data_IF_762722199761
#
_entry.id   IF_762722199761
#
_cell.length_a   1.000
_cell.length_b   1.000
_cell.length_c   1.000
_cell.angle_alpha   90.00
_cell.angle_beta   90.00
_cell.angle_gamma   90.00
#
_symmetry.space_group_name_H-M   'P 1'
#
loop_
_entity.id
_entity.type
_entity.pdbx_description
1 polymer ?
#
# COMPACT_ATOMS: atom_id res chain seq x y z
N UNK A 1 -35.32 20.58 -26.01
CA UNK A 1 -33.78 20.54 -26.52
C UNK A 1 -33.11 19.33 -26.96
N UNK A 2 -32.74 19.46 -27.88
CA UNK A 2 -31.96 18.07 -28.66
C UNK A 2 -30.78 17.81 -28.15
N UNK A 3 -29.55 17.76 -27.00
CA UNK A 3 -28.84 17.47 -26.91
C UNK A 3 -27.76 16.50 -28.15
N UNK A 4 -27.37 17.38 -28.94
CA UNK A 4 -26.31 16.71 -29.80
C UNK A 4 -25.14 16.37 -29.21
N UNK A 5 -24.81 15.34 -28.15
CA UNK A 5 -23.96 14.69 -27.16
C UNK A 5 -22.81 13.95 -28.92
N UNK A 6 -21.85 15.43 -29.06
CA UNK A 6 -20.63 15.18 -29.71
C UNK A 6 -20.27 13.35 -29.26
N UNK A 7 -20.17 12.68 -30.35
CA UNK A 7 -19.60 11.10 -30.00
C UNK A 7 -18.25 11.47 -29.38
N UNK A 8 -17.58 10.64 -28.57
CA UNK A 8 -16.10 10.61 -28.05
C UNK A 8 -15.44 10.41 -29.09
N UNK A 9 -14.42 10.86 -29.23
CA UNK A 9 -13.22 10.82 -29.83
C UNK A 9 -12.84 9.28 -29.48
N UNK A 10 -12.28 8.71 -31.12
CA UNK A 10 -11.65 7.24 -30.34
C UNK A 10 -10.06 7.10 -29.69
N UNK A 11 -9.85 6.47 -28.72
CA UNK A 11 -9.10 6.40 -27.79
C UNK A 11 -7.49 6.53 -28.84
N UNK A 12 -7.03 5.97 -29.89
CA UNK A 12 -5.76 5.90 -31.05
C UNK A 12 -6.26 7.74 -31.48
N UNK A 13 -6.98 8.47 -31.71
CA UNK A 13 -7.22 9.41 -31.77
C UNK A 13 -7.09 10.25 -30.93
N UNK A 14 -7.58 10.36 -29.53
CA UNK A 14 -6.85 10.67 -28.38
C UNK A 14 -5.23 10.91 -28.15
N UNK A 15 -4.76 9.32 -28.28
CA UNK A 15 -3.62 8.88 -28.13
C UNK A 15 -3.02 9.83 -28.72
N UNK A 16 -2.89 10.15 -30.38
CA UNK A 16 -2.23 10.56 -31.38
C UNK A 16 -2.57 12.21 -30.80
N UNK A 17 -3.48 12.98 -30.45
CA UNK A 17 -3.47 14.18 -30.17
C UNK A 17 -2.33 14.54 -28.89
N UNK A 18 -2.35 13.48 -28.18
CA UNK A 18 -1.50 13.65 -26.89
C UNK A 18 0.32 13.34 -27.63
N UNK A 19 0.50 12.67 -28.33
CA UNK A 19 1.63 12.20 -28.77
C UNK A 19 2.19 13.35 -29.74
N UNK A 20 1.30 14.09 -30.20
CA UNK A 20 1.38 14.93 -30.98
C UNK A 20 1.90 17.02 -30.02
N UNK A 21 1.15 16.54 -28.92
CA UNK A 21 1.39 17.45 -27.58
C UNK A 21 3.06 17.32 -27.20
N UNK A 22 3.42 16.27 -26.81
CA UNK A 22 4.38 15.64 -25.92
C UNK A 22 5.43 14.42 -27.35
N UNK A 23 5.82 15.31 -28.17
CA UNK A 23 6.12 14.11 -29.23
C UNK A 23 7.62 13.71 -28.67
N UNK A 24 8.30 13.93 -27.34
CA UNK A 24 9.44 13.19 -26.83
C UNK A 24 9.10 11.98 -25.62
N UNK A 25 7.70 12.56 -25.36
CA UNK A 25 7.45 11.21 -24.02
C UNK A 25 7.04 10.36 -24.36
N UNK A 26 7.01 9.16 -23.46
CA UNK A 26 6.80 8.08 -24.05
C UNK A 26 5.51 7.55 -23.09
N UNK A 27 4.64 7.14 -23.40
CA UNK A 27 3.07 7.40 -23.06
C UNK A 27 2.81 5.65 -22.54
N UNK A 28 2.65 5.55 -21.40
CA UNK A 28 3.11 4.29 -20.34
C UNK A 28 1.33 3.81 -20.37
N UNK A 29 0.51 4.88 -19.80
CA UNK A 29 -0.87 3.99 -19.37
C UNK A 29 -2.15 4.88 -20.11
N UNK A 30 -3.13 4.64 -20.55
CA UNK A 30 -4.11 5.62 -20.64
C UNK A 30 -5.21 4.76 -19.92
N UNK A 31 -5.90 5.93 -18.96
CA UNK A 31 -7.15 5.81 -18.20
C UNK A 31 -8.52 5.94 -19.38
N UNK A 32 -9.32 5.56 -19.66
CA UNK A 32 -10.63 5.92 -20.44
C UNK A 32 -11.53 7.38 -19.33
N UNK A 33 -12.58 7.62 -19.55
CA UNK A 33 -13.20 8.83 -18.64
C UNK A 33 -14.60 7.45 -18.02
N UNK A 34 -14.21 8.14 -16.70
CA UNK A 34 -15.56 6.63 -16.10
C UNK A 34 -17.08 6.77 -16.13
N UNK A 35 -16.77 8.06 -16.32
CA UNK A 35 -18.18 8.64 -17.11
C UNK A 35 -18.45 10.14 -18.23
N UNK A 36 -19.52 10.33 -18.91
CA UNK A 36 -19.50 11.57 -19.61
C UNK A 36 -19.09 13.06 -19.25
N UNK A 37 -19.06 13.15 -18.16
CA UNK A 37 -18.09 14.21 -17.96
C UNK A 37 -17.17 14.46 -17.14
N UNK A 38 -16.37 13.31 -17.97
CA UNK A 38 -14.44 13.05 -17.20
C UNK A 38 -14.04 13.57 -18.34
N UNK A 39 -12.68 13.60 -17.93
CA UNK A 39 -11.78 13.94 -19.08
C UNK A 39 -11.24 12.32 -19.03
N UNK A 40 -10.61 11.42 -20.29
CA UNK A 40 -9.61 10.96 -20.35
C UNK A 40 -7.97 11.12 -20.00
N UNK A 41 -7.03 10.67 -19.43
CA UNK A 41 -5.99 10.69 -18.60
C UNK A 41 -5.08 9.51 -19.52
N UNK A 42 -4.03 10.25 -19.67
CA UNK A 42 -2.74 9.79 -20.05
C UNK A 42 -1.94 10.14 -18.93
N UNK A 43 -0.94 8.97 -18.83
CA UNK A 43 0.47 8.81 -18.12
C UNK A 43 1.20 8.82 -19.05
N UNK A 44 2.82 9.45 -19.05
CA UNK A 44 3.45 9.77 -19.82
C UNK A 44 4.85 10.14 -18.89
N UNK A 45 6.07 9.48 -19.91
CA UNK A 45 7.37 9.46 -19.14
C UNK A 45 8.25 10.90 -20.05
N UNK A 46 8.71 11.89 -19.50
CA UNK A 46 9.02 13.22 -20.15
C UNK A 46 10.18 14.23 -19.51
N UNK A 47 10.87 13.85 -19.83
CA UNK A 47 12.32 14.21 -19.76
C UNK A 47 12.84 14.10 -18.02
N UNK A 48 12.60 12.96 -17.59
CA UNK A 48 12.97 12.11 -16.32
C UNK A 48 11.93 12.46 -15.35
N UNK A 49 10.16 13.08 -16.11
CA UNK A 49 9.37 13.03 -15.36
C UNK A 49 7.90 12.53 -15.84
N UNK A 50 7.39 11.70 -14.49
CA UNK A 50 6.03 10.90 -14.74
C UNK A 50 5.14 11.86 -14.89
N UNK A 51 3.89 12.20 -15.87
CA UNK A 51 3.00 13.31 -15.63
C UNK A 51 1.92 12.78 -16.32
N UNK A 52 0.94 13.22 -15.73
CA UNK A 52 -0.82 12.81 -16.00
C UNK A 52 -1.07 14.34 -16.93
N UNK A 53 -1.69 13.55 -17.75
CA UNK A 53 -2.15 14.45 -18.61
C UNK A 53 -3.96 14.39 -18.91
N UNK A 54 -4.53 15.09 -19.10
CA UNK A 54 -5.90 14.82 -19.12
C UNK A 54 -6.35 15.74 -20.19
N UNK A 55 -7.05 15.05 -21.07
CA UNK A 55 -7.71 15.13 -22.24
C UNK A 55 -9.46 15.29 -22.12
N UNK A 56 -10.06 16.21 -23.07
CA UNK A 56 -11.40 16.13 -23.34
C UNK A 56 -11.51 14.67 -24.13
N UNK A 57 -12.39 14.08 -23.70
CA UNK A 57 -12.92 12.76 -24.87
C UNK A 57 -13.74 13.09 -25.98
N UNK A 58 -14.28 14.42 -26.44
CA UNK A 58 -14.99 15.16 -27.12
C UNK A 58 -14.70 15.94 -28.20
N UNK A 59 -13.73 16.57 -27.48
CA UNK A 59 -13.22 17.78 -28.43
C UNK A 59 -11.46 17.57 -28.91
N UNK A 60 -11.12 16.56 -27.85
CA UNK A 60 -9.42 16.18 -28.07
C UNK A 60 -8.63 17.46 -27.47
N UNK A 61 -9.27 18.47 -26.73
CA UNK A 61 -8.18 19.56 -26.27
C UNK A 61 -7.66 18.59 -25.02
N UNK A 62 -6.21 19.16 -24.54
CA UNK A 62 -5.62 19.37 -23.84
C UNK A 62 -6.12 20.11 -22.32
N UNK A 63 -6.96 19.56 -21.63
CA UNK A 63 -7.12 20.24 -20.67
C UNK A 63 -5.68 20.80 -19.31
N UNK A 64 -4.68 19.80 -19.39
CA UNK A 64 -3.95 20.19 -18.16
C UNK A 64 -3.04 18.76 -18.35
N UNK A 65 -2.14 19.44 -16.98
CA UNK A 65 -0.83 18.03 -16.64
C UNK A 65 -0.73 18.61 -15.49
N UNK A 66 -0.20 17.26 -14.77
CA UNK A 66 -0.23 17.18 -13.10
C UNK A 66 1.34 16.14 -13.07
N UNK A 67 2.30 16.81 -12.27
CA UNK A 67 3.27 15.38 -11.76
C UNK A 67 2.61 14.11 -10.98
N UNK A 68 2.94 13.16 -11.65
CA UNK A 68 2.25 11.58 -11.26
C UNK A 68 2.52 11.70 -9.70
N UNK A 69 4.06 12.05 -9.85
CA UNK A 69 4.48 11.65 -7.84
C UNK A 69 4.58 12.78 -6.97
N UNK A 70 4.80 13.77 -7.38
CA UNK A 70 4.34 15.33 -6.28
C UNK A 70 3.13 16.28 -6.88
N UNK A 71 2.11 15.14 -6.43
CA UNK A 71 0.59 15.53 -6.16
C UNK A 71 0.50 15.22 -5.04
N UNK A 72 -0.15 15.70 -3.93
CA UNK A 72 -0.89 15.54 -2.78
C UNK A 72 -1.43 14.15 -2.39
N UNK A 73 -1.73 13.23 -3.03
CA UNK A 73 -2.00 11.93 -2.71
C UNK A 73 -0.83 11.26 -3.15
N UNK A 74 -0.21 11.28 -4.06
CA UNK A 74 0.94 10.19 -4.11
C UNK A 74 2.21 11.02 -3.23
N UNK A 75 2.50 11.86 -2.48
CA UNK A 75 3.51 12.41 -1.21
C UNK A 75 2.52 12.01 -0.45
N UNK A 76 1.53 12.29 0.23
CA UNK A 76 0.91 11.27 0.92
C UNK A 76 0.64 9.71 1.41
N UNK A 77 0.59 9.23 0.12
CA UNK A 77 1.07 7.60 0.21
C UNK A 77 2.55 7.42 0.17
N UNK A 78 3.50 7.45 -0.01
CA UNK A 78 4.64 7.79 -0.69
C UNK A 78 5.18 7.77 0.80
N UNK A 79 4.72 9.16 1.58
CA UNK A 79 5.12 9.09 3.04
C UNK A 79 4.63 8.18 3.90
N UNK A 80 3.54 8.12 3.24
CA UNK A 80 2.78 6.92 4.80
C UNK A 80 3.14 5.18 4.71
N UNK A 81 3.69 5.11 3.36
CA UNK A 81 4.20 3.38 2.87
C UNK A 81 5.96 3.67 2.73
N UNK A 82 6.39 4.17 2.53
CA UNK A 82 7.90 4.34 2.29
C UNK A 82 9.11 5.78 2.75
N UNK A 83 8.33 6.70 3.43
CA UNK A 83 8.88 7.93 3.92
C UNK A 83 9.59 8.67 2.49
N UNK A 84 9.38 8.31 1.62
CA UNK A 84 9.69 9.22 0.15
C UNK A 84 11.02 8.33 0.04
N UNK A 85 11.88 7.40 0.77
CA UNK A 85 12.88 7.10 0.44
C UNK A 85 13.22 5.77 -0.08
N UNK A 86 11.87 4.73 -1.06
CA UNK A 86 11.90 4.14 -1.41
C UNK A 86 12.25 2.51 -0.17
N UNK A 87 13.01 1.54 -1.00
CA UNK A 87 12.96 0.42 -0.10
C UNK A 87 13.51 0.17 1.87
N UNK A 88 14.38 1.16 1.61
CA UNK A 88 14.96 1.55 3.58
C UNK A 88 13.26 2.17 3.85
N UNK A 89 12.64 3.23 3.54
CA UNK A 89 11.70 3.58 4.11
C UNK A 89 10.28 2.67 4.46
N UNK A 90 10.56 1.98 3.45
CA UNK A 90 9.35 0.60 3.68
C UNK A 90 9.59 -0.27 4.68
N UNK A 91 11.13 -0.57 4.87
CA UNK A 91 11.51 -1.60 5.99
C UNK A 91 11.02 -0.52 7.32
N UNK A 92 11.68 0.73 7.10
CA UNK A 92 11.48 1.37 8.32
C UNK A 92 9.77 1.66 8.46
N UNK A 93 9.09 1.65 7.70
CA UNK A 93 7.70 1.57 8.11
C UNK A 93 6.88 0.81 8.42
N UNK A 94 7.28 -0.93 8.03
CA UNK A 94 6.89 -2.08 8.29
C UNK A 94 7.52 -2.10 10.03
N UNK A 95 8.67 -1.70 9.88
CA UNK A 95 9.28 -1.98 11.44
C UNK A 95 8.59 -1.14 12.67
N UNK A 96 7.97 0.07 12.33
CA UNK A 96 7.14 1.02 12.84
C UNK A 96 5.58 0.37 13.14
N UNK A 97 5.13 -0.38 12.34
CA UNK A 97 4.17 -1.48 12.12
C UNK A 97 3.68 -2.50 12.77
N UNK A 98 5.05 -3.33 12.83
CA UNK A 98 5.58 -4.39 13.75
C UNK A 98 5.42 -4.03 15.05
N UNK A 99 6.69 -3.06 15.52
CA UNK A 99 6.40 -2.78 16.63
C UNK A 99 5.29 -2.20 17.26
N UNK A 100 4.37 -1.35 16.30
CA UNK A 100 3.06 -0.81 16.70
C UNK A 100 2.16 -1.67 17.35
N UNK A 101 1.87 -3.07 16.75
CA UNK A 101 1.64 -4.36 16.87
C UNK A 101 1.62 -5.07 18.47
N UNK A 102 3.31 -4.71 18.70
CA UNK A 102 3.88 -5.20 19.97
C UNK A 102 3.40 -4.16 21.46
N UNK A 103 3.33 -2.88 20.63
CA UNK A 103 2.95 -1.64 21.76
C UNK A 103 1.58 -1.55 21.85
N UNK A 104 0.31 -2.37 21.24
CA UNK A 104 -0.81 -1.96 21.45
C UNK A 104 -0.92 -3.63 22.19
N UNK A 105 -0.68 -4.78 21.97
CA UNK A 105 -0.98 -5.68 22.47
C UNK A 105 -0.49 -5.90 23.88
N UNK A 106 0.95 -5.73 23.69
CA UNK A 106 1.67 -5.34 25.34
C UNK A 106 0.82 -4.46 26.49
N UNK A 107 0.39 -3.03 25.81
CA UNK A 107 -0.31 -2.08 26.36
C UNK A 107 -1.74 -2.61 27.15
N UNK A 108 -2.55 -3.39 26.32
CA UNK A 108 -3.74 -3.57 26.74
C UNK A 108 -3.78 -4.71 27.38
N UNK A 109 -2.36 -5.51 27.51
CA UNK A 109 -2.73 -6.74 28.81
C UNK A 109 -2.09 -5.38 30.00
N UNK A 110 -1.38 -4.99 29.97
CA UNK A 110 -0.60 -4.28 31.44
C UNK A 110 -1.43 -3.41 31.93
N UNK A 111 -2.27 -2.62 31.05
CA UNK A 111 -3.34 -1.32 31.12
C UNK A 111 -4.68 -2.36 32.16
N UNK A 112 -5.21 -3.49 31.21
CA UNK A 112 -6.46 -4.25 31.11
C UNK A 112 -6.95 -4.12 33.17
N UNK A 113 -8.24 -3.58 32.52
CA UNK A 113 -9.26 -3.12 33.85
C UNK A 113 -9.30 -4.33 35.04
N UNK A 114 -8.34 -4.46 35.53
CA UNK A 114 -8.70 -5.60 36.40
C UNK A 114 -9.53 -4.69 38.41
N UNK A 115 -10.21 -4.92 38.34
CA UNK A 115 -11.19 -4.30 39.42
C UNK A 115 -11.47 -2.38 39.33
N UNK A 116 -10.83 -2.30 38.40
CA UNK A 116 -11.23 -0.55 38.25
C UNK A 116 -12.76 -0.44 38.04
N UNK A 117 -13.15 0.75 38.82
CA UNK A 117 -14.96 1.24 38.18
C UNK A 117 -14.73 1.57 36.37
N UNK A 118 -16.09 2.03 36.07
CA UNK A 118 -16.45 1.67 34.62
C UNK A 118 -15.32 3.56 34.27
N UNK A 119 -15.43 5.00 35.14
CA UNK A 119 -15.20 5.34 34.67
C UNK A 119 -13.50 5.82 34.89
N UNK A 120 -12.59 6.13 33.96
CA UNK A 120 -11.16 5.97 33.42
C UNK A 120 -11.06 4.88 32.85
N UNK A 121 -12.10 3.95 32.32
CA UNK A 121 -11.73 2.82 31.76
C UNK A 121 -12.30 3.04 30.30
N UNK A 122 -13.88 3.00 30.29
CA UNK A 122 -14.65 3.53 29.51
C UNK A 122 -15.16 5.02 29.35
N UNK A 123 -15.08 6.05 30.13
CA UNK A 123 -14.71 7.33 29.35
C UNK A 123 -14.14 8.17 30.27
N UNK A 124 -13.74 9.29 29.41
CA UNK A 124 -12.23 9.92 30.36
C UNK A 124 -13.42 10.86 31.74
N UNK A 125 -12.17 10.80 32.66
CA UNK A 125 -12.74 11.66 33.59
C UNK A 125 -12.18 13.30 33.40
N UNK A 126 -12.94 13.95 32.81
CA UNK A 126 -12.40 15.22 32.55
C UNK A 126 -12.45 15.98 33.99
N UNK A 127 -13.38 16.01 34.81
CA UNK A 127 -13.57 16.32 36.24
C UNK A 127 -11.64 16.30 36.62
N UNK A 128 -11.17 15.72 36.19
CA UNK A 128 -9.81 15.16 36.67
C UNK A 128 -8.73 16.91 35.92
N UNK A 129 -7.56 17.10 36.62
CA UNK A 129 -6.83 17.90 36.08
C UNK A 129 -5.31 17.03 35.77
N UNK A 130 -4.80 17.66 35.05
CA UNK A 130 -3.56 17.00 35.18
C UNK A 130 -2.71 15.71 34.12
N UNK A 131 -2.04 14.92 35.44
CA UNK A 131 -1.57 13.41 34.89
C UNK A 131 -2.68 12.66 34.90
N UNK A 132 -3.88 12.63 35.25
CA UNK A 132 -4.80 11.62 35.74
C UNK A 132 -5.58 11.69 34.30
N UNK A 133 -5.96 13.17 34.09
CA UNK A 133 -6.46 13.74 32.99
C UNK A 133 -5.74 12.66 31.43
N UNK A 134 -4.83 13.24 31.57
CA UNK A 134 -4.15 12.59 30.48
C UNK A 134 -3.80 10.89 30.46
N UNK A 135 -3.85 10.41 31.54
CA UNK A 135 -3.81 8.93 31.36
C UNK A 135 -5.41 8.50 31.57
N UNK A 136 -6.01 9.38 31.47
CA UNK A 136 -7.60 8.58 31.21
C UNK A 136 -7.76 9.12 29.80
N UNK A 137 -7.44 9.83 28.93
CA UNK A 137 -7.34 9.96 27.35
C UNK A 137 -6.62 9.42 26.84
N UNK A 138 -5.35 8.64 27.38
CA UNK A 138 -4.34 7.77 26.80
C UNK A 138 -5.51 6.12 26.71
N UNK A 139 -6.16 5.91 28.08
CA UNK A 139 -6.09 4.23 28.27
C UNK A 139 -7.39 4.23 27.77
N UNK A 140 -8.43 5.32 27.70
CA UNK A 140 -9.78 5.14 27.16
C UNK A 140 -9.95 5.23 25.49
N UNK A 141 -9.20 5.86 25.28
CA UNK A 141 -8.83 6.04 23.66
C UNK A 141 -7.61 5.10 23.06
N UNK A 142 -6.94 4.23 23.65
CA UNK A 142 -6.47 2.94 24.02
C UNK A 142 -7.41 1.53 23.78
N UNK A 143 -8.11 2.01 24.64
CA UNK A 143 -9.41 0.59 24.92
C UNK A 143 -9.89 0.66 23.70
N UNK A 144 -10.98 1.70 23.48
CA UNK A 144 -11.86 1.72 22.23
C UNK A 144 -10.93 1.68 20.76
N UNK A 145 -9.79 2.34 20.77
CA UNK A 145 -9.39 2.38 19.73
C UNK A 145 -7.87 1.22 19.02
N UNK A 146 -7.95 0.35 20.57
CA UNK A 146 -6.91 -0.65 20.31
C UNK A 146 -7.23 -1.79 19.44
N UNK A 147 -8.30 -2.46 19.03
CA UNK A 147 -8.78 -3.18 17.92
C UNK A 147 -8.99 -2.39 16.97
N UNK A 148 -9.02 -1.09 17.11
CA UNK A 148 -9.24 -0.60 15.32
C UNK A 148 -8.03 -0.54 14.88
N UNK A 149 -7.11 0.14 15.66
CA UNK A 149 -5.44 0.31 15.43
C UNK A 149 -4.67 -1.09 14.91
N UNK A 150 -4.95 -2.30 16.22
CA UNK A 150 -4.45 -3.19 15.65
C UNK A 150 -5.00 -3.88 14.29
N UNK A 151 -5.91 -3.40 13.63
CA UNK A 151 -6.39 -3.79 12.45
C UNK A 151 -5.76 -2.90 11.50
N UNK A 152 -5.69 -2.19 11.50
CA UNK A 152 -5.01 -1.17 10.76
C UNK A 152 -3.77 -1.14 10.72
N UNK A 153 -3.30 -1.83 11.73
CA UNK A 153 -1.69 -2.15 11.87
C UNK A 153 -1.42 -3.76 10.77
N UNK A 154 -1.83 -4.92 11.35
CA UNK A 154 -2.22 -5.62 10.41
C UNK A 154 -2.41 -5.51 8.94
N UNK A 155 -3.65 -5.17 8.84
CA UNK A 155 -3.77 -4.99 7.63
C UNK A 155 -2.63 -4.12 6.80
N UNK A 156 -2.39 -3.39 7.06
CA UNK A 156 -1.12 -2.38 6.47
C UNK A 156 0.57 -3.46 6.39
N UNK A 157 0.39 -3.74 7.07
CA UNK A 157 1.34 -5.21 7.22
C UNK A 157 1.97 -6.16 6.06
N UNK A 158 0.22 -6.41 5.11
CA UNK A 158 0.16 -7.30 4.06
C UNK A 158 0.09 -6.72 2.88
N UNK A 159 0.68 -5.36 2.46
CA UNK A 159 1.41 -5.27 1.46
C UNK A 159 2.64 -4.46 2.02
N UNK A 160 3.22 -4.69 2.78
CA UNK A 160 4.75 -4.14 3.16
C UNK A 160 5.78 -4.64 2.06
N UNK A 161 7.02 -4.66 1.68
CA UNK A 161 7.92 -4.79 0.97
C UNK A 161 8.76 -6.13 1.19
N UNK A 162 8.77 -6.50 2.63
CA UNK A 162 9.14 -7.54 3.03
C UNK A 162 8.20 -8.65 3.58
N UNK A 163 7.64 -8.37 4.90
CA UNK A 163 6.04 -9.00 5.40
C UNK A 163 5.80 -9.37 4.57
N UNK A 164 4.96 -8.25 4.20
CA UNK A 164 3.35 -8.57 2.87
C UNK A 164 4.17 -9.10 1.59
N UNK A 165 5.60 -8.56 1.85
CA UNK A 165 5.92 -9.61 0.16
C UNK A 165 5.80 -11.29 0.71
N UNK A 166 6.19 -12.03 1.69
CA UNK A 166 5.91 -13.17 2.02
C UNK A 166 4.99 -13.99 2.28
N UNK A 167 4.03 -12.64 2.72
CA UNK A 167 2.87 -13.01 3.05
C UNK A 167 1.93 -13.17 1.73
N UNK A 168 2.01 -12.56 0.53
CA UNK A 168 1.38 -12.59 -0.85
C UNK A 168 2.14 -13.77 -1.42
N UNK A 169 3.54 -14.50 -1.45
CA UNK A 169 3.82 -15.11 -1.72
C UNK A 169 3.23 -16.65 -0.91
N UNK A 170 2.79 -16.69 -0.47
CA UNK A 170 2.00 -17.41 0.54
C UNK A 170 0.49 -18.11 0.15
N UNK A 171 -0.21 -16.70 0.33
CA UNK A 171 -1.29 -16.68 -0.14
C UNK A 171 -1.94 -16.61 -0.89
N UNK A 172 -1.27 -15.48 -2.02
CA UNK A 172 -1.38 -15.63 -3.00
C UNK A 172 -1.59 -16.20 -4.38
N UNK A 173 -1.68 -17.51 -4.29
CA UNK A 173 -1.90 -18.48 -5.25
C UNK A 173 -2.87 -18.80 -5.85
N UNK A 174 -3.25 -18.48 -7.28
CA UNK A 174 -3.93 -18.70 -8.82
C UNK A 174 -3.75 -20.56 -8.73
N UNK A 175 -5.26 -20.95 -9.13
CA UNK A 175 -4.87 -22.09 -10.20
C UNK A 175 -3.94 -21.97 -11.78
N UNK A 176 -3.43 -22.89 -10.91
CA UNK A 176 -2.10 -22.80 -12.41
C UNK A 176 -2.58 -22.80 -14.13
N UNK A 177 -4.10 -23.63 -13.89
CA UNK A 177 -5.00 -23.80 -15.12
C UNK A 177 -5.29 -22.62 -15.96
N UNK A 178 -5.41 -20.87 -14.95
CA UNK A 178 -5.25 -19.36 -15.45
C UNK A 178 -4.35 -19.06 -16.44
N UNK A 179 -2.75 -19.84 -16.28
CA UNK A 179 -1.69 -19.56 -17.08
C UNK A 179 -1.27 -20.94 -17.92
N UNK A 180 -2.11 -21.92 -17.73
CA UNK A 180 -1.00 -23.39 -18.19
C UNK A 180 -0.62 -23.29 -19.84
N UNK A 181 -1.82 -22.32 -20.72
CA UNK A 181 -1.64 -22.34 -21.95
C UNK A 181 -0.81 -20.77 -22.44
N UNK A 182 -0.21 -20.15 -21.09
CA UNK A 182 0.11 -18.79 -21.81
C UNK A 182 1.69 -18.46 -20.98
N UNK A 183 2.55 -18.51 -21.57
CA UNK A 183 3.85 -17.95 -21.69
C UNK A 183 3.98 -16.84 -20.48
N UNK A 184 4.85 -17.44 -19.62
CA UNK A 184 4.90 -16.34 -18.63
C UNK A 184 5.88 -15.63 -18.57
N UNK A 185 7.10 -14.57 -18.77
CA UNK A 185 7.82 -13.46 -18.12
C UNK A 185 8.30 -13.68 -16.50
N UNK A 186 10.19 -13.53 -16.53
CA UNK A 186 10.12 -13.47 -15.17
C UNK A 186 9.38 -12.10 -13.95
N UNK A 187 9.02 -11.28 -14.80
CA UNK A 187 8.44 -9.91 -14.58
C UNK A 187 7.40 -9.99 -13.82
N UNK A 188 6.88 -10.03 -12.48
CA UNK A 188 5.58 -10.01 -11.71
C UNK A 188 4.61 -8.96 -11.78
N UNK A 189 3.43 -8.76 -12.10
CA UNK A 189 2.37 -7.78 -12.52
C UNK A 189 2.98 -6.27 -11.58
N UNK A 190 3.37 -7.03 -10.06
CA UNK A 190 3.62 -6.03 -8.79
C UNK A 190 4.46 -4.53 -9.70
N UNK A 191 5.69 -5.09 -11.16
CA UNK A 191 6.00 -4.35 -11.21
C UNK A 191 5.20 -2.87 -11.91
N UNK A 192 3.56 -2.93 -12.37
CA UNK A 192 2.89 -2.06 -12.77
C UNK A 192 2.85 -1.31 -11.66
N UNK A 193 2.94 -1.42 -10.41
CA UNK A 193 2.64 -0.44 -9.38
C UNK A 193 3.62 0.37 -8.42
N UNK A 194 3.37 1.63 -8.18
CA UNK A 194 4.49 2.49 -7.61
C UNK A 194 3.78 3.21 -6.29
N UNK A 195 4.76 4.00 -5.62
CA UNK A 195 4.13 4.91 -4.55
C UNK A 195 2.90 5.73 -5.12
N UNK A 196 3.74 6.27 -6.26
CA UNK A 196 2.49 7.09 -6.58
C UNK A 196 0.68 6.64 -7.27
N UNK A 197 0.91 5.12 -7.98
CA UNK A 197 -0.12 4.45 -8.22
C UNK A 197 -0.09 3.41 -8.28
N UNK A 198 -1.19 2.92 -7.68
CA UNK A 198 -1.67 1.05 -7.56
C UNK A 198 -2.49 0.99 -8.90
N UNK A 199 -1.89 -0.03 -9.86
CA UNK A 199 -2.93 -0.34 -11.26
C UNK A 199 -2.80 -1.86 -11.04
N UNK A 200 -2.55 -2.96 -10.41
CA UNK A 200 -3.15 -3.97 -10.36
C UNK A 200 -3.25 -3.61 -9.08
N UNK A 201 -4.98 -4.66 -8.27
CA UNK A 201 -4.82 -5.47 -6.95
C UNK A 201 -3.45 -5.90 -6.46
N UNK A 202 -3.63 -6.04 -4.98
CA UNK A 202 -2.97 -7.18 -4.09
C UNK A 202 -2.80 -8.25 -4.51
N UNK A 203 -3.97 -8.97 -4.81
CA UNK A 203 -3.76 -10.26 -5.52
C UNK A 203 -3.77 -10.45 -6.55
N UNK A 204 -2.94 -9.79 -7.40
CA UNK A 204 -2.19 -9.53 -8.64
C UNK A 204 -0.83 -9.62 -8.74
N UNK A 205 -0.51 -8.70 -7.69
CA UNK A 205 1.20 -8.40 -7.68
C UNK A 205 2.09 -9.33 -7.78
N UNK A 206 2.05 -10.94 -7.42
CA UNK A 206 2.99 -11.38 -7.61
C UNK A 206 2.54 -12.60 -8.74
N UNK A 207 1.75 -12.40 -9.23
CA UNK A 207 1.66 -12.91 -10.56
C UNK A 207 2.33 -12.79 -11.48
N UNK A 208 3.01 -13.70 -12.21
CA UNK A 208 3.46 -13.51 -13.43
C UNK A 208 3.04 -12.90 -14.49
N UNK A 209 3.66 -11.77 -15.15
CA UNK A 209 3.28 -11.32 -16.47
C UNK A 209 3.52 -11.97 -17.84
N UNK A 210 2.11 -12.40 -18.61
CA UNK A 210 2.00 -13.41 -19.76
C UNK A 210 2.92 -12.30 -20.77
N UNK A 211 3.54 -12.80 -21.32
CA UNK A 211 4.32 -12.50 -22.93
C UNK A 211 3.71 -12.72 -23.99
N UNK A 212 3.66 -11.67 -25.15
CA UNK A 212 2.60 -11.32 -26.49
C UNK A 212 3.85 -12.35 -27.27
N UNK A 213 3.11 -13.15 -28.56
CA UNK A 213 3.02 -13.33 -29.60
C UNK A 213 3.27 -14.93 -29.91
N UNK A 214 3.22 -15.63 -31.35
CA UNK A 214 3.28 -17.10 -31.74
C UNK A 214 4.60 -17.30 -31.55
N UNK A 215 5.56 -16.65 -31.06
CA UNK A 215 6.73 -17.77 -30.58
C UNK A 215 6.81 -18.22 -29.54
N UNK A 216 6.03 -17.72 -28.59
CA UNK A 216 6.03 -18.41 -26.80
C UNK A 216 6.16 -19.91 -26.76
N UNK A 217 5.30 -20.44 -28.34
CA UNK A 217 5.35 -22.17 -27.69
C UNK A 217 6.73 -22.74 -27.87
N UNK A 218 7.45 -21.95 -28.60
CA UNK A 218 9.06 -22.46 -28.94
C UNK A 218 10.02 -21.78 -28.41
N UNK A 219 9.86 -21.00 -27.59
CA UNK A 219 10.98 -20.16 -27.00
C UNK A 219 11.46 -21.07 -25.40
N UNK A 220 12.65 -22.34 -26.02
CA UNK A 220 13.10 -23.22 -25.02
C UNK A 220 14.39 -22.11 -24.66
N UNK A 221 14.24 -22.00 -23.02
CA UNK A 221 15.75 -20.97 -21.99
C UNK A 221 16.67 -20.74 -22.84
N UNK A 222 16.69 -19.34 -23.50
CA UNK A 222 17.77 -18.73 -23.61
C UNK A 222 17.54 -17.09 -24.45
N UNK A 223 16.55 -16.38 -24.61
CA UNK A 223 16.60 -15.01 -25.42
C UNK A 223 15.07 -14.67 -25.53
N UNK A 224 15.14 -13.98 -24.11
CA UNK A 224 14.02 -12.29 -24.07
C UNK A 224 14.15 -11.61 -25.54
N UNK A 225 13.21 -11.34 -26.33
CA UNK A 225 13.22 -9.94 -27.00
C UNK A 225 13.39 -9.04 -26.67
N UNK A 226 14.65 -8.05 -26.34
CA UNK A 226 14.61 -6.51 -25.88
C UNK A 226 14.29 -5.83 -27.12
N UNK A 227 13.62 -6.29 -27.70
CA UNK A 227 12.94 -5.13 -29.13
C UNK A 227 11.44 -4.13 -28.30
N UNK A 228 11.75 -2.71 -29.02
CA UNK A 228 10.55 -1.94 -28.35
C UNK A 228 9.09 -2.63 -28.98
N UNK A 229 7.96 -2.66 -28.04
CA UNK A 229 7.04 -2.90 -28.48
C UNK A 229 6.49 -2.09 -30.32
N UNK A 230 5.82 -3.45 -30.62
CA UNK A 230 5.19 -2.72 -31.92
C UNK A 230 4.04 -3.30 -32.28
N UNK A 231 2.78 -3.03 -31.31
CA UNK A 231 1.43 -3.44 -31.60
C UNK A 231 0.84 -3.51 -32.73
N UNK A 232 0.20 -4.81 -32.66
CA UNK A 232 -0.97 -5.17 -33.83
C UNK A 232 -1.91 -4.27 -34.07
N UNK A 233 -2.38 -4.35 -32.30
CA UNK A 233 -3.58 -3.94 -31.98
C UNK A 233 -3.75 -2.70 -31.78
N UNK A 234 -4.77 -2.28 -32.38
CA UNK A 234 -4.93 -0.59 -31.73
C UNK A 234 -5.63 -0.27 -30.34
N UNK A 235 -5.29 1.02 -29.97
CA UNK A 235 -5.60 0.78 -28.82
C UNK A 235 -7.05 1.33 -28.18
N UNK A 236 -7.98 1.42 -29.03
CA UNK A 236 -9.16 1.30 -29.39
C UNK A 236 -9.73 -0.20 -29.17
N UNK A 237 -9.05 -0.69 -29.63
CA UNK A 237 -9.35 -2.47 -30.05
C UNK A 237 -9.44 -2.69 -28.52
N UNK A 238 -8.18 -2.53 -27.66
CA UNK A 238 -8.06 -3.39 -26.00
C UNK A 238 -9.62 -2.46 -25.57
N UNK A 239 -9.47 -1.10 -25.49
CA UNK A 239 -10.87 -0.46 -24.90
C UNK A 239 -12.20 -1.01 -25.29
N UNK A 240 -12.33 -1.49 -26.37
CA UNK A 240 -13.43 -2.13 -26.73
C UNK A 240 -13.78 -3.74 -26.20
N UNK A 241 -12.34 -4.04 -26.19
CA UNK A 241 -12.15 -5.47 -25.14
C UNK A 241 -12.27 -5.38 -23.87
N UNK A 242 -12.24 -4.54 -23.41
CA UNK A 242 -12.42 -4.11 -21.94
C UNK A 242 -14.03 -4.17 -21.35
N UNK A 243 -14.53 -3.18 -22.38
CA UNK A 243 -15.71 -2.91 -22.26
C UNK A 243 -16.77 -4.20 -22.76
N UNK A 244 -16.61 -4.70 -23.93
CA UNK A 244 -16.59 -6.04 -23.92
C UNK A 244 -16.76 -7.35 -22.94
N UNK A 245 -16.04 -7.55 -22.31
CA UNK A 245 -15.08 -7.98 -20.64
C UNK A 245 -16.13 -7.47 -19.91
N UNK A 246 -17.11 -6.31 -19.84
CA UNK A 246 -17.66 -5.79 -19.06
C UNK A 246 -16.98 -5.42 -17.75
N UNK A 247 -15.63 -5.32 -18.07
CA UNK A 247 -14.59 -4.30 -16.75
C UNK A 247 -15.24 -3.14 -16.52
N UNK A 248 -15.58 -2.41 -14.61
CA UNK A 248 -16.01 -1.71 -14.40
C UNK A 248 -15.10 -0.39 -14.56
N UNK A 249 -16.14 0.49 -14.82
CA UNK A 249 -15.43 1.82 -15.21
C UNK A 249 -14.50 2.46 -14.01
N UNK A 250 -13.33 3.23 -14.69
CA UNK A 250 -11.71 3.51 -13.59
C UNK A 250 -10.55 2.75 -13.58
N UNK A 251 -11.10 1.99 -14.98
CA UNK A 251 -9.99 0.57 -15.19
C UNK A 251 -8.78 1.79 -15.86
N UNK A 252 -7.46 1.18 -16.19
CA UNK A 252 -6.68 2.20 -16.94
C UNK A 252 -6.06 0.62 -17.70
N UNK A 253 -5.43 1.06 -18.93
CA UNK A 253 -4.71 0.41 -20.09
C UNK A 253 -3.50 0.53 -19.80
N UNK A 254 -2.59 -0.22 -19.27
CA UNK A 254 -1.39 0.22 -19.30
C UNK A 254 -0.67 -0.63 -20.98
N UNK A 255 0.51 0.04 -21.56
CA UNK A 255 0.60 -0.10 -23.10
C UNK A 255 2.00 -0.94 -22.58
N UNK A 256 2.54 -1.74 -23.86
CA UNK A 256 3.52 -2.94 -23.96
C UNK A 256 4.68 -2.06 -23.95
N UNK A 257 5.37 -2.19 -23.47
CA UNK A 257 6.65 -1.21 -23.14
C UNK A 257 7.93 -2.61 -24.93
N UNK A 258 8.02 -3.46 -24.52
CA UNK A 258 8.43 -3.96 -25.19
C UNK A 258 7.93 -5.03 -26.20
N UNK A 259 8.68 -5.99 -27.36
CA UNK A 259 8.25 -7.11 -27.90
C UNK A 259 7.31 -8.07 -27.56
N UNK A 260 8.06 -8.41 -26.18
CA UNK A 260 6.90 -9.87 -25.31
C UNK A 260 5.92 -8.90 -24.38
N UNK A 261 5.80 -7.44 -24.50
CA UNK A 261 4.72 -7.45 -23.23
C UNK A 261 3.49 -7.33 -24.13
N UNK A 262 2.77 -7.12 -22.90
CA UNK A 262 1.30 -7.30 -23.11
C UNK A 262 0.34 -5.97 -22.67
N UNK A 263 -0.92 -5.71 -23.71
CA UNK A 263 -1.57 -5.13 -22.86
C UNK A 263 -2.23 -5.36 -21.63
N UNK A 264 -2.43 -4.40 -20.50
CA UNK A 264 -2.60 -4.54 -19.60
C UNK A 264 -4.36 -4.24 -19.09
N UNK A 265 -5.46 -4.61 -18.89
CA UNK A 265 -6.12 -3.85 -18.39
C UNK A 265 -6.07 -4.05 -16.91
N UNK A 266 -6.31 -3.02 -16.11
CA UNK A 266 -6.30 -3.21 -14.74
C UNK A 266 -7.64 -2.62 -14.05
N UNK A 267 -8.15 -2.82 -13.29
CA UNK A 267 -9.33 -1.59 -12.16
C UNK A 267 -9.08 -2.38 -10.74
N UNK A 268 -8.04 -1.57 -9.72
CA UNK A 268 -8.34 -1.27 -8.44
C UNK A 268 -9.17 -0.30 -7.97
N UNK A 269 -10.56 -1.21 -8.10
CA UNK A 269 -11.68 -0.98 -7.66
C UNK A 269 -11.88 -0.37 -6.15
N UNK A 270 -12.59 0.85 -5.84
CA UNK A 270 -13.52 1.16 -4.43
C UNK A 270 -13.90 -0.13 -3.61
N UNK A 271 -14.46 -0.77 -4.63
CA UNK A 271 -15.11 -2.45 -4.12
C UNK A 271 -14.68 -3.40 -4.63
N UNK A 272 -13.91 -3.92 -4.28
CA UNK A 272 -12.74 -4.80 -4.66
C UNK A 272 -13.32 -6.22 -5.40
N UNK A 273 -14.84 -6.30 -5.50
CA UNK A 273 -15.74 -7.43 -6.13
C UNK A 273 -15.71 -6.94 -7.28
N UNK A 274 -15.13 -5.52 -7.64
CA UNK A 274 -15.36 -5.30 -9.20
C UNK A 274 -13.73 -5.52 -9.96
N UNK A 275 -12.81 -5.69 -9.35
CA UNK A 275 -11.49 -5.79 -9.28
C UNK A 275 -11.58 -6.93 -10.43
N UNK A 276 -10.71 -6.44 -11.30
CA UNK A 276 -10.54 -7.20 -12.49
C UNK A 276 -9.01 -6.82 -13.33
N UNK A 277 -8.08 -7.84 -13.33
CA UNK A 277 -6.79 -8.10 -14.16
C UNK A 277 -6.83 -8.72 -15.56
N UNK A 278 -6.72 -8.07 -16.80
CA UNK A 278 -6.36 -8.95 -17.83
C UNK A 278 -5.33 -8.43 -18.69
N UNK A 279 -4.89 -9.38 -19.15
CA UNK A 279 -3.56 -9.39 -20.10
C UNK A 279 -4.14 -9.70 -21.41
N UNK A 280 -3.83 -8.30 -22.75
CA UNK A 280 -4.14 -8.82 -23.85
C UNK A 280 -2.77 -8.61 -24.93
N UNK A 281 -2.80 -9.78 -25.87
CA UNK A 281 -1.49 -9.91 -26.67
C UNK A 281 -1.64 -8.72 -27.34
N UNK A 282 -0.37 -8.03 -27.41
CA UNK A 282 0.11 -6.78 -28.35
C UNK A 282 -0.11 -6.98 -29.88
N UNK A 283 -0.26 -8.18 -30.34
CA UNK A 283 0.02 -8.84 -31.90
C UNK A 283 -1.73 -9.25 -32.19
N UNK A 284 -2.61 -9.89 -31.33
CA UNK A 284 -3.60 -10.59 -31.94
C UNK A 284 -4.62 -10.17 -31.25
N UNK A 285 -4.90 -9.28 -30.02
CA UNK A 285 -5.92 -8.67 -29.64
C UNK A 285 -6.35 -10.12 -28.70
N UNK A 286 -5.95 -10.64 -28.54
CA UNK A 286 -6.29 -12.20 -27.67
C UNK A 286 -6.02 -11.96 -25.90
N UNK A 287 -6.97 -12.01 -25.59
CA UNK A 287 -7.02 -12.13 -23.93
C UNK A 287 -6.48 -13.23 -23.38
N UNK A 288 -5.67 -13.44 -23.08
CA UNK A 288 -4.78 -14.19 -22.40
C UNK A 288 -5.25 -14.42 -21.16
N UNK A 289 -5.44 -13.65 -20.25
CA UNK A 289 -5.79 -13.77 -18.57
C UNK A 289 -6.73 -13.27 -18.47
N UNK A 290 -7.85 -13.22 -17.83
CA UNK A 290 -8.91 -12.44 -17.38
C UNK A 290 -9.17 -12.85 -15.76
N UNK A 291 -8.62 -11.98 -14.83
CA UNK A 291 -8.47 -12.56 -13.88
C UNK A 291 -9.71 -11.41 -12.94
N UNK A 292 -10.57 -12.26 -12.01
CA UNK A 292 -11.21 -11.14 -11.34
C UNK A 292 -11.56 -11.67 -9.69
N UNK A 293 -12.67 -11.07 -9.34
CA UNK A 293 -12.93 -11.19 -7.99
C UNK A 293 -13.22 -12.54 -7.48
N UNK A 294 -14.13 -13.52 -8.29
CA UNK A 294 -14.42 -15.01 -8.41
C UNK A 294 -13.46 -15.76 -8.06
N UNK A 295 -11.94 -15.39 -8.89
CA UNK A 295 -10.94 -16.55 -9.17
C UNK A 295 -9.78 -16.00 -7.88
N UNK A 296 -10.42 -15.34 -6.92
CA UNK A 296 -9.77 -14.68 -5.76
C UNK A 296 -10.01 -16.08 -4.76
N UNK A 297 -8.74 -16.66 -4.51
CA UNK A 297 -9.03 -17.42 -2.74
C UNK A 297 -9.30 -16.85 -1.77
N UNK A 298 -9.77 -17.49 -0.67
CA UNK A 298 -10.72 -16.51 0.49
C UNK A 298 -9.65 -15.47 1.15
N UNK A 299 -8.13 -15.95 1.60
CA UNK A 299 -7.32 -15.03 1.58
C UNK A 299 -7.28 -13.66 0.97
N UNK A 300 -7.34 -13.78 -0.17
CA UNK A 300 -6.87 -12.74 -1.09
C UNK A 300 -7.94 -11.63 -1.30
N UNK A 301 -9.33 -12.44 -1.27
CA UNK A 301 -10.44 -11.52 -0.60
C UNK A 301 -10.21 -11.18 0.69
N UNK A 302 -9.87 -11.66 1.66
CA UNK A 302 -10.05 -10.76 3.14
C UNK A 302 -9.15 -10.24 2.93
N UNK A 303 -7.85 -10.35 2.12
CA UNK A 303 -6.79 -9.19 2.23
C UNK A 303 -7.11 -8.07 1.60
N UNK A 304 -7.89 -8.02 0.52
CA UNK A 304 -8.23 -7.08 -0.67
C UNK A 304 -9.68 -6.13 0.13
N UNK A 305 -10.71 -6.58 0.97
CA UNK A 305 -11.09 -6.04 1.68
C UNK A 305 -11.07 -5.38 2.69
N UNK A 306 -9.90 -5.86 3.35
CA UNK A 306 -9.09 -5.25 4.28
C UNK A 306 -8.42 -3.96 3.94
N UNK A 307 -7.29 -4.11 2.64
CA UNK A 307 -6.88 -3.24 1.70
C UNK A 307 -8.14 -1.88 1.97
N UNK A 308 -9.64 -2.41 1.20
CA UNK A 308 -10.04 -1.26 1.07
C UNK A 308 -10.91 -0.12 1.98
N UNK A 309 -11.04 -1.21 3.10
CA UNK A 309 -11.31 -0.45 4.18
C UNK A 309 -10.05 0.44 5.19
N UNK A 310 -9.02 -0.18 5.08
CA UNK A 310 -7.47 0.73 5.87
C UNK A 310 -7.96 1.52 4.95
N UNK A 311 -7.64 2.13 3.32
CA UNK A 311 -7.43 2.87 2.54
C UNK A 311 -8.91 3.96 2.97
N UNK A 312 -10.05 3.06 2.96
CA UNK A 312 -11.27 4.21 3.70
C UNK A 312 -11.34 4.41 2.13
N UNK A 313 -11.43 3.42 1.21
CA UNK A 313 -12.68 2.95 -0.10
C UNK A 313 -13.56 2.37 0.06
N UNK A 314 -13.90 1.39 0.55
CA UNK A 314 -14.98 0.37 0.31
C UNK A 314 -16.22 1.11 1.41
N UNK A 315 -17.51 1.37 0.78
CA UNK A 315 -18.46 2.36 0.77
C UNK A 315 -18.41 3.46 0.76
N UNK A 316 -17.47 4.09 0.90
CA UNK A 316 -17.17 5.49 0.24
C UNK A 316 -17.11 6.44 1.58
N UNK A 317 -18.06 7.39 1.60
CA UNK A 317 -17.44 8.69 2.65
C UNK A 317 -17.84 8.44 3.72
N UNK A 318 -18.99 7.10 4.58
CA UNK A 318 -18.85 6.43 5.68
C UNK A 318 -17.75 6.04 5.98
N UNK A 319 -17.10 5.06 5.63
CA UNK A 319 -15.53 4.75 5.27
C UNK A 319 -14.66 5.24 5.92
N UNK A 320 -14.37 6.82 5.18
CA UNK A 320 -13.51 7.70 4.91
C UNK A 320 -13.59 8.61 6.52
N UNK A 321 -14.75 8.92 6.68
CA UNK A 321 -15.07 9.46 8.23
C UNK A 321 -15.01 8.30 8.95
N UNK A 322 -14.74 7.11 9.23
CA UNK A 322 -14.53 6.17 10.24
C UNK A 322 -13.36 5.85 10.15
N UNK A 323 -12.44 5.72 9.13
CA UNK A 323 -10.71 6.24 8.92
C UNK A 323 -10.36 7.60 9.70
N UNK A 324 -10.68 8.39 9.45
CA UNK A 324 -10.44 9.98 9.89
C UNK A 324 -10.71 9.60 11.31
N UNK A 325 -11.80 9.22 12.03
CA UNK A 325 -11.89 8.74 13.16
C UNK A 325 -10.58 8.22 13.74
N UNK A 326 -10.33 6.78 13.37
CA UNK A 326 -9.53 6.15 13.74
C UNK A 326 -8.20 6.46 13.88
N UNK A 327 -7.59 7.63 12.68
CA UNK A 327 -6.38 8.50 12.43
C UNK A 327 -6.33 9.98 13.56
N UNK A 328 -7.26 10.36 13.75
CA UNK A 328 -7.77 11.19 15.73
C UNK A 328 -7.15 10.32 16.72
N UNK A 329 -8.33 9.43 16.57
CA UNK A 329 -7.53 8.42 17.76
C UNK A 329 -6.08 7.84 18.02
N UNK A 330 -5.46 7.61 16.73
CA UNK A 330 -4.20 7.07 16.91
C UNK A 330 -3.50 8.52 17.17
N UNK A 331 -3.62 9.58 16.92
CA UNK A 331 -3.03 11.06 17.19
C UNK A 331 -3.03 11.17 18.80
N UNK A 332 -4.33 11.25 19.40
CA UNK A 332 -4.44 11.32 20.45
C UNK A 332 -3.79 10.29 21.88
N UNK A 333 -3.43 9.46 21.33
CA UNK A 333 -3.23 8.12 21.81
C UNK A 333 -1.86 8.42 21.44
N UNK A 334 -1.09 9.01 20.58
CA UNK A 334 -0.03 9.05 20.31
C UNK A 334 0.77 10.64 21.31
N UNK A 335 0.41 11.56 21.09
CA UNK A 335 0.46 12.75 21.97
C UNK A 335 0.25 12.61 23.09
N UNK A 336 -0.96 12.26 23.60
CA UNK A 336 -1.09 11.88 25.12
C UNK A 336 -0.02 10.51 26.02
N UNK A 337 0.68 10.15 24.71
CA UNK A 337 1.65 8.70 25.64
C UNK A 337 3.00 9.92 25.61
N UNK A 338 3.14 10.65 24.27
CA UNK A 338 4.52 11.43 24.91
C UNK A 338 3.91 12.70 25.76
N UNK A 339 3.02 13.30 26.11
CA UNK A 339 2.57 14.03 27.21
C UNK A 339 2.61 13.56 28.64
N UNK A 340 2.40 12.29 28.69
CA UNK A 340 2.35 11.75 30.02
C UNK A 340 4.01 11.30 30.01
N UNK A 341 4.69 10.77 29.33
CA UNK A 341 6.00 10.49 29.06
C UNK A 341 7.17 12.15 29.36
N UNK A 342 6.51 13.03 29.11
CA UNK A 342 7.43 14.34 29.35
C UNK A 342 6.94 14.60 30.59
N UNK A 343 5.65 14.67 31.31
CA UNK A 343 5.32 14.44 32.79
C UNK A 343 5.90 13.89 33.87
N UNK A 344 6.71 12.81 33.32
CA UNK A 344 7.64 11.49 33.98
C UNK A 344 9.08 11.71 33.87
N UNK A 345 9.49 12.79 33.18
CA UNK A 345 10.83 12.56 32.94
C UNK A 345 11.42 12.72 34.05
N UNK A 346 12.86 12.57 34.18
CA UNK A 346 13.95 13.20 35.32
C UNK A 346 13.75 14.76 34.88
N UNK A 347 13.90 15.57 36.01
CA UNK A 347 14.30 16.86 36.10
C UNK A 347 15.65 17.54 35.56
N UNK A 348 15.39 18.09 34.54
CA UNK A 348 16.99 18.73 34.08
C UNK A 348 17.81 17.24 32.98
N UNK A 349 17.01 16.28 32.76
CA UNK A 349 17.39 14.98 31.87
C UNK A 349 16.82 14.52 30.73
N UNK A 350 16.94 14.54 29.49
CA UNK A 350 16.83 13.51 28.93
C UNK A 350 16.44 11.86 29.28
N UNK A 351 15.47 11.03 30.06
CA UNK A 351 16.26 9.81 30.46
C UNK A 351 14.64 8.98 30.54
N UNK A 352 14.66 7.73 30.80
CA UNK A 352 13.51 6.91 31.21
C UNK A 352 13.23 7.18 32.94
N UNK A 353 11.91 7.11 32.81
CA UNK A 353 11.66 7.78 34.17
C UNK A 353 11.67 6.45 35.25
N UNK A 354 12.28 6.31 36.34
CA UNK A 354 12.67 5.48 37.54
C UNK A 354 11.51 4.60 37.52
N UNK A 355 12.37 3.15 37.12
CA UNK A 355 11.76 2.37 37.08
C UNK A 355 10.84 1.90 39.09
N UNK A 356 9.84 1.37 39.19
CA UNK A 356 9.88 0.35 40.47
C UNK A 356 10.55 -0.47 40.36
N UNK A 357 11.00 -0.45 41.81
CA UNK A 357 12.11 -1.55 41.84
C UNK A 357 11.55 -2.93 42.64
N UNK A 358 9.98 -2.72 42.34
CA UNK A 358 9.74 -4.21 42.66
C UNK A 358 8.88 -5.29 41.63
N UNK A 359 9.37 -4.47 40.06
CA UNK A 359 8.55 -5.86 39.51
C UNK A 359 8.94 -7.00 39.23
N UNK A 360 8.31 -7.96 39.19
CA UNK A 360 8.24 -9.35 38.97
C UNK A 360 8.70 -9.37 37.53
N UNK A 361 9.68 -10.54 37.40
CA UNK A 361 9.97 -10.67 35.59
C UNK A 361 8.64 -10.95 34.78
N UNK A 362 8.60 -10.31 33.91
CA UNK A 362 7.42 -10.27 33.22
C UNK A 362 7.33 -11.49 31.87
N UNK A 363 7.64 -12.95 32.75
CA UNK A 363 7.44 -13.62 31.74
C UNK A 363 6.98 -13.73 30.54
N UNK A 364 5.56 -13.54 30.84
CA UNK A 364 3.81 -13.29 30.14
C UNK A 364 4.63 -12.46 28.54
N UNK A 365 5.05 -11.35 28.89
CA UNK A 365 5.03 -10.11 28.29
C UNK A 365 6.70 -10.58 27.09
N UNK A 366 7.53 -10.94 27.57
CA UNK A 366 9.11 -11.51 26.94
C UNK A 366 8.21 -12.64 26.21
N UNK A 367 7.31 -13.76 26.47
CA UNK A 367 7.18 -14.73 25.73
C UNK A 367 5.81 -13.96 24.41
N UNK A 368 4.83 -13.02 24.92
CA UNK A 368 4.42 -11.81 23.83
C UNK A 368 5.37 -11.72 22.87
N UNK A 369 6.52 -10.82 23.37
CA UNK A 369 7.84 -10.12 22.42
C UNK A 369 8.01 -11.19 21.66
N UNK A 370 8.23 -12.27 21.88
CA UNK A 370 9.56 -13.27 21.05
C UNK A 370 8.62 -13.85 20.42
N UNK A 371 6.83 -14.25 20.72
CA UNK A 371 6.03 -14.69 19.89
C UNK A 371 6.08 -13.96 18.33
N UNK A 372 5.75 -12.52 18.86
CA UNK A 372 5.86 -11.81 17.56
C UNK A 372 6.83 -11.21 17.30
N UNK A 373 7.91 -11.42 17.91
CA UNK A 373 9.53 -11.54 16.87
C UNK A 373 9.36 -12.30 15.99
N UNK A 374 8.94 -13.56 16.49
CA UNK A 374 9.35 -14.89 15.61
C UNK A 374 8.15 -14.61 13.79
N UNK A 375 7.29 -13.90 13.90
CA UNK A 375 5.67 -13.74 13.45
C UNK A 375 6.31 -12.46 12.60
N UNK A 376 6.61 -11.37 13.04
CA UNK A 376 7.35 -10.40 12.13
C UNK A 376 9.13 -10.27 12.24
N UNK A 377 9.23 -10.55 11.36
CA UNK A 377 11.17 -11.01 11.07
C UNK A 377 11.57 -9.58 11.43
N UNK A 378 11.36 -8.71 11.05
CA UNK A 378 12.10 -7.16 11.17
C UNK A 378 12.34 -6.72 12.51
N UNK A 379 10.83 -6.89 13.27
CA UNK A 379 11.13 -6.53 14.51
C UNK A 379 11.95 -7.63 15.38
N UNK A 380 12.14 -9.16 15.32
CA UNK A 380 12.92 -10.00 15.87
C UNK A 380 14.35 -9.58 15.83
N UNK A 381 14.64 -8.90 14.11
CA UNK A 381 16.07 -8.60 13.84
C UNK A 381 16.47 -7.54 14.51
N UNK A 382 14.93 -6.58 14.76
CA UNK A 382 15.45 -4.89 15.60
C UNK A 382 15.52 -5.74 16.64
N UNK A 383 15.16 -6.29 17.36
CA UNK A 383 15.27 -6.94 18.95
C UNK A 383 17.38 -7.19 19.31
N UNK A 384 17.32 -8.44 18.48
CA UNK A 384 18.71 -8.49 18.15
C UNK A 384 19.91 -7.52 17.98
N UNK A 385 19.21 -6.93 17.41
CA UNK A 385 20.53 -5.87 17.04
C UNK A 385 20.55 -4.89 18.74
N UNK A 386 19.54 -4.12 18.38
CA UNK A 386 19.56 -3.50 20.09
C UNK A 386 20.28 -4.56 21.09
N UNK A 387 19.69 -5.71 21.39
CA UNK A 387 20.72 -6.46 22.58
C UNK A 387 22.06 -6.46 21.73
N UNK A 388 22.50 -6.36 20.33
CA UNK A 388 23.91 -6.67 20.52
C UNK A 388 24.62 -5.56 20.67
N UNK A 389 23.80 -4.25 20.74
CA UNK A 389 24.63 -2.68 20.79
C UNK A 389 24.53 -2.41 22.28
N UNK A 390 23.69 -2.70 23.10
CA UNK A 390 23.24 -2.79 24.67
C UNK A 390 24.72 -3.57 24.95
N UNK A 391 25.01 -4.72 24.95
CA UNK A 391 25.86 -5.51 24.90
C UNK A 391 27.61 -4.72 24.01
N UNK A 392 27.41 -4.22 23.44
CA UNK A 392 28.72 -3.69 23.03
C UNK A 392 28.82 -2.46 23.92
N UNK A 393 27.95 -1.76 24.47
CA UNK A 393 28.25 -0.38 24.87
C UNK A 393 28.67 -0.49 26.36
N UNK A 394 28.08 -1.47 27.00
CA UNK A 394 28.52 -2.04 27.99
C UNK A 394 30.03 -2.51 28.56
N UNK A 395 30.34 -2.90 27.58
CA UNK A 395 31.81 -3.29 27.36
C UNK A 395 32.58 -2.47 27.07
N UNK A 396 32.43 -1.40 26.09
CA UNK A 396 32.93 -0.56 25.71
C UNK A 396 33.39 0.83 27.23
N UNK A 397 31.73 0.96 27.95
CA UNK A 397 32.18 1.37 29.11
C UNK A 397 32.62 0.90 30.43
N UNK A 398 32.37 -0.70 30.52
CA UNK A 398 33.34 -1.33 31.44
C UNK A 398 34.87 -1.37 30.95
N UNK A 399 35.05 -0.69 29.83
CA UNK A 399 36.95 -0.47 29.63
C UNK A 399 37.21 1.18 29.67
N UNK A 400 36.74 2.05 30.08
CA UNK A 400 36.77 3.07 30.21
C UNK A 400 37.32 3.28 32.02
N UNK A 401 38.44 3.42 32.30
CA UNK A 401 38.73 3.60 33.68
C UNK A 401 37.71 4.85 34.37
N UNK A 402 37.50 4.47 35.60
CA UNK A 402 37.22 5.84 36.51
C UNK A 402 38.29 6.84 36.52
N UNK A 403 38.51 7.85 36.03
CA UNK A 403 38.94 8.93 36.11
C UNK A 403 38.91 9.45 37.57
N UNK A 404 39.05 8.88 38.64
CA UNK A 404 38.31 9.40 39.88
C UNK A 404 39.04 10.77 39.91
N UNK A 405 37.95 12.22 39.37
CA UNK A 405 37.88 13.16 40.53
C UNK A 405 38.17 13.29 41.84
N UNK A 406 39.28 13.13 41.87
CA UNK A 406 39.43 14.00 43.68
C UNK A 406 38.96 14.82 43.49
#
# INVERSE_FOLDING_TARGET
>A
MHNYFRPSLNADKQLTLVQASYPQAHISQYLPPINPERSAQFVLHNNGRELNVFINPYSGAVLGQQDAKLNLQAVARALHGELMIGTLGDRLIELAAGWGIVLVVSGMYLWWPRGQSAAGVLWPRFSRRGRVLWRDLHAVTGFWGGALLLFMLISGMTWTGFWGKQYADLWNQFPAAMWNNVPASDLEARSLNSAARQTVPWAMENTPMPVSGAHAEHMGHGAHSSGPAAPGVSLQEVYETATARKVEPGYSITLPTTAEGVFTIAVFADDPRNDATLHVDQYTGEVLTDVRWQHYGNVARATEMSVMLHEGKLFGSPNQIAILLVCLMILLSSVSGLVMWWKRRPQGRLGVPPLRHDLPTWKTGIFIILALAIAFPLVGASLIAVWLLDRLLLLVRAKQPHEAHS
#
